data_IF_333433473598
#
_entry.id   IF_333433473598
#
_cell.length_a   1.000
_cell.length_b   1.000
_cell.length_c   1.000
_cell.angle_alpha   90.00
_cell.angle_beta   90.00
_cell.angle_gamma   90.00
#
_symmetry.space_group_name_H-M   'P 1'
#
loop_
_entity.id
_entity.type
_entity.pdbx_description
1 polymer ?
#
# COMPACT_ATOMS: atom_id res chain seq x y z
N UNK A 1 -20.51 -15.80 -11.20
CA UNK A 1 -21.01 -15.53 -9.69
C UNK A 1 -19.90 -16.17 -8.53
N UNK A 2 -18.66 -16.49 -9.22
CA UNK A 2 -17.53 -16.83 -8.30
C UNK A 2 -16.82 -15.85 -7.79
N UNK A 3 -17.07 -14.76 -8.22
CA UNK A 3 -16.08 -13.32 -7.54
C UNK A 3 -16.45 -12.25 -6.22
N UNK A 4 -18.07 -13.31 -6.20
CA UNK A 4 -18.82 -12.06 -5.10
C UNK A 4 -18.72 -13.19 -3.42
N UNK A 5 -18.04 -14.64 -3.90
CA UNK A 5 -18.25 -15.95 -2.61
C UNK A 5 -16.65 -15.93 -2.08
N UNK A 6 -15.64 -15.36 -2.83
CA UNK A 6 -14.10 -15.41 -2.90
C UNK A 6 -14.06 -13.89 -2.20
N UNK A 7 -14.61 -12.73 -2.09
CA UNK A 7 -14.44 -11.59 -1.57
C UNK A 7 -15.21 -11.89 -0.23
N UNK A 8 -15.62 -12.53 0.22
CA UNK A 8 -16.47 -12.67 1.08
C UNK A 8 -15.96 -13.36 2.48
N UNK A 9 -15.26 -14.25 1.70
CA UNK A 9 -13.93 -15.67 2.44
C UNK A 9 -13.01 -14.31 2.59
N UNK A 10 -12.17 -13.81 2.11
CA UNK A 10 -11.41 -12.77 2.10
C UNK A 10 -11.75 -11.61 3.46
N UNK A 11 -12.97 -11.28 3.12
CA UNK A 11 -13.46 -10.43 4.46
C UNK A 11 -13.37 -10.39 5.99
N UNK A 12 -13.56 -11.94 5.71
CA UNK A 12 -13.81 -12.54 6.60
C UNK A 12 -12.36 -13.45 7.63
N UNK A 13 -11.52 -13.47 6.55
CA UNK A 13 -10.42 -14.07 7.33
C UNK A 13 -9.43 -12.81 7.41
N UNK A 14 -10.20 -11.40 6.97
CA UNK A 14 -9.03 -9.90 7.36
C UNK A 14 -10.01 -9.92 8.63
N UNK A 15 -11.26 -9.55 8.65
CA UNK A 15 -12.20 -9.25 9.55
C UNK A 15 -11.80 -10.09 10.76
N UNK A 16 -10.92 -11.63 10.82
CA UNK A 16 -10.74 -12.72 12.16
C UNK A 16 -11.90 -13.13 12.31
N UNK A 17 -12.93 -13.14 11.39
CA UNK A 17 -14.10 -13.43 11.76
C UNK A 17 -14.41 -15.14 11.22
N UNK A 18 -13.16 -15.48 10.30
CA UNK A 18 -13.19 -16.63 9.83
C UNK A 18 -12.66 -17.64 10.55
N UNK A 19 -12.71 -18.79 10.77
CA UNK A 19 -11.55 -20.07 11.77
C UNK A 19 -10.32 -20.02 10.92
N UNK A 20 -10.12 -19.79 9.76
CA UNK A 20 -8.65 -20.23 9.12
C UNK A 20 -7.48 -18.09 9.70
N UNK A 21 -8.56 -17.58 10.52
CA UNK A 21 -7.88 -15.84 10.50
C UNK A 21 -6.92 -16.54 12.00
N UNK A 22 -7.09 -17.40 12.37
CA UNK A 22 -5.85 -17.50 13.62
C UNK A 22 -4.84 -18.03 12.79
N UNK A 23 -4.86 -18.33 11.93
CA UNK A 23 -3.26 -18.64 11.29
C UNK A 23 -2.20 -18.07 11.11
N UNK A 24 -2.87 -16.49 10.85
CA UNK A 24 -2.46 -15.73 10.65
C UNK A 24 -2.52 -14.03 11.80
N UNK A 25 -2.77 -14.59 13.14
CA UNK A 25 -2.74 -13.49 13.94
C UNK A 25 -1.34 -13.21 14.21
N UNK A 26 -1.18 -12.58 14.19
CA UNK A 26 0.09 -11.72 14.98
C UNK A 26 1.44 -11.65 13.84
N UNK A 27 0.63 -11.99 12.51
CA UNK A 27 1.74 -11.68 11.21
C UNK A 27 1.06 -10.86 10.45
N UNK A 28 2.45 -9.93 9.62
CA UNK A 28 2.29 -8.86 9.07
C UNK A 28 1.71 -10.11 7.93
N UNK A 29 0.71 -9.70 6.98
CA UNK A 29 0.12 -10.13 5.55
C UNK A 29 -0.20 -9.20 5.08
N UNK A 30 0.40 -9.81 3.74
CA UNK A 30 0.05 -9.36 2.37
C UNK A 30 -1.30 -9.70 1.66
N UNK A 31 -2.49 -9.30 1.08
CA UNK A 31 -3.05 -9.80 0.13
C UNK A 31 -3.01 -9.15 -1.17
N UNK A 32 -2.89 -10.09 -1.80
CA UNK A 32 -2.53 -10.50 -3.18
C UNK A 32 -3.38 -11.29 -4.29
N UNK A 33 -4.15 -10.44 -4.64
CA UNK A 33 -5.64 -11.36 -5.66
C UNK A 33 -6.76 -11.61 -4.90
N UNK A 34 -6.53 -12.49 -4.16
CA UNK A 34 -7.73 -13.29 -3.40
C UNK A 34 -6.99 -14.52 -2.46
N UNK A 35 -5.59 -14.15 -1.92
CA UNK A 35 -4.65 -14.80 -1.51
C UNK A 35 -4.42 -14.33 -0.19
N UNK A 36 -4.22 -14.66 0.90
CA UNK A 36 -3.70 -14.04 2.29
C UNK A 36 -1.81 -15.00 2.29
N UNK A 37 -1.44 -13.70 2.15
CA UNK A 37 0.12 -14.57 2.81
C UNK A 37 0.49 -14.00 3.54
N UNK A 38 1.82 -14.57 4.28
CA UNK A 38 1.78 -13.68 5.65
C UNK A 38 4.06 -13.85 5.76
N UNK A 39 3.72 -12.77 5.33
CA UNK A 39 4.97 -11.79 5.67
C UNK A 39 6.23 -12.40 6.22
N UNK A 40 7.35 -12.81 6.07
CA UNK A 40 8.36 -12.87 7.03
C UNK A 40 8.66 -11.18 7.56
N UNK A 41 8.85 -10.92 8.88
CA UNK A 41 10.12 -10.28 9.67
C UNK A 41 11.59 -9.64 9.12
N UNK A 42 10.82 -7.75 9.24
CA UNK A 42 12.79 -7.73 8.71
C UNK A 42 13.03 -7.58 7.37
N UNK A 43 13.86 -8.01 6.64
CA UNK A 43 14.30 -7.79 5.73
C UNK A 43 14.25 -8.41 5.42
N UNK A 44 13.90 -9.76 5.39
CA UNK A 44 13.14 -11.30 4.71
C UNK A 44 11.97 -10.89 4.32
N UNK A 45 11.22 -9.67 5.18
CA UNK A 45 9.71 -9.65 4.73
C UNK A 45 9.68 -8.47 2.97
N UNK A 46 10.79 -7.87 3.23
CA UNK A 46 11.22 -6.71 1.93
C UNK A 46 11.13 -7.69 0.96
N UNK A 47 11.93 -7.90 1.14
CA UNK A 47 12.40 -9.52 -0.03
C UNK A 47 10.99 -10.29 -0.69
N UNK A 48 9.98 -10.93 0.50
CA UNK A 48 8.72 -11.31 0.18
C UNK A 48 8.00 -10.43 -0.48
N UNK A 49 7.90 -9.04 -0.08
CA UNK A 49 7.11 -8.42 -0.96
C UNK A 49 7.88 -7.83 -2.49
N UNK A 50 8.73 -7.65 -2.52
CA UNK A 50 9.56 -7.50 -3.84
C UNK A 50 9.60 -8.86 -4.87
N UNK A 51 9.43 -10.06 -4.33
CA UNK A 51 9.16 -11.13 -4.80
C UNK A 51 7.27 -11.31 -5.47
N UNK A 52 6.84 -10.66 -4.11
CA UNK A 52 5.06 -10.69 -4.98
C UNK A 52 5.00 -9.68 -5.75
N UNK A 53 5.73 -8.44 -5.48
CA UNK A 53 5.35 -7.35 -6.88
C UNK A 53 6.01 -8.38 -8.06
N UNK A 54 6.80 -8.78 -8.09
CA UNK A 54 7.55 -9.37 -9.63
C UNK A 54 6.86 -10.41 -9.70
N UNK A 55 6.26 -11.12 -8.90
CA UNK A 55 5.03 -12.19 -9.43
C UNK A 55 4.07 -11.72 -9.86
N UNK A 56 3.28 -10.95 -8.87
CA UNK A 56 1.60 -10.49 -9.74
C UNK A 56 1.83 -9.13 -10.36
N UNK A 57 2.84 -8.33 -10.47
CA UNK A 57 2.71 -7.34 -10.93
C UNK A 57 1.75 -6.60 -10.66
N UNK A 58 1.71 -6.05 -9.67
CA UNK A 58 0.50 -5.06 -8.92
C UNK A 58 1.15 -4.47 -7.66
N UNK A 59 1.49 -3.21 -7.73
CA UNK A 59 1.40 -2.46 -6.74
C UNK A 59 0.76 -2.49 -5.84
N UNK A 60 1.31 -3.02 -4.00
CA UNK A 60 0.07 -2.82 -3.38
C UNK A 60 -0.11 -1.34 -2.87
N UNK A 61 -1.01 -1.02 -2.16
CA UNK A 61 -1.64 0.56 -1.96
C UNK A 61 -0.31 1.37 -2.00
N UNK A 62 -0.02 2.21 -2.89
CA UNK A 62 0.80 3.10 -3.40
C UNK A 62 0.29 4.46 -2.30
N UNK A 63 1.05 5.13 -1.81
CA UNK A 63 1.30 6.25 -1.38
C UNK A 63 0.36 7.47 -2.31
N UNK A 64 -0.39 8.51 -2.27
CA UNK A 64 -1.58 8.78 -3.27
C UNK A 64 -0.95 10.15 -3.15
N UNK A 65 -0.61 11.22 -3.57
CA UNK A 65 -0.30 12.88 -3.38
C UNK A 65 -1.57 13.05 -4.72
N UNK A 66 -1.72 14.40 -4.68
CA UNK A 66 -2.88 15.25 -5.68
C UNK A 66 -1.79 16.02 -6.36
N UNK A 67 -1.97 16.41 -7.77
CA UNK A 67 -1.02 16.90 -8.78
C UNK A 67 -0.45 18.48 -8.89
N UNK A 68 -2.12 18.69 -8.36
CA UNK A 68 -2.11 20.43 -8.44
C UNK A 68 -1.24 21.47 -7.01
N UNK A 69 -1.06 20.60 -6.51
CA UNK A 69 -0.46 21.59 -5.40
C UNK A 69 1.47 21.32 -4.57
N UNK A 70 1.96 21.00 -6.14
CA UNK A 70 3.20 20.44 -5.50
C UNK A 70 4.57 20.53 -5.95
N UNK A 71 5.25 21.86 -5.44
CA UNK A 71 6.68 22.54 -6.02
C UNK A 71 7.76 20.42 -5.67
N UNK A 72 7.68 19.76 -5.84
CA UNK A 72 8.91 18.48 -5.78
C UNK A 72 9.63 19.04 -6.96
N UNK A 73 9.61 19.45 -8.24
CA UNK A 73 10.32 19.24 -9.15
C UNK A 73 10.11 18.51 -9.79
N UNK A 74 8.85 17.22 -9.80
CA UNK A 74 8.82 16.21 -10.89
C UNK A 74 8.02 16.34 -11.79
N UNK A 75 8.67 16.47 -13.41
CA UNK A 75 7.50 16.49 -14.43
C UNK A 75 6.99 15.31 -14.30
N UNK A 76 5.44 14.66 -14.17
CA UNK A 76 4.66 13.90 -14.57
C UNK A 76 4.75 13.20 -15.89
N UNK A 77 5.05 13.59 -16.78
CA UNK A 77 5.46 12.99 -17.91
C UNK A 77 6.89 12.16 -18.19
N UNK A 78 7.65 12.80 -17.96
CA UNK A 78 8.80 12.26 -17.90
C UNK A 78 9.60 11.49 -17.04
N UNK A 79 9.33 11.71 -15.99
CA UNK A 79 10.13 11.34 -14.79
C UNK A 79 9.01 10.28 -14.02
N UNK A 80 7.69 10.07 -14.55
CA UNK A 80 6.64 8.88 -14.02
C UNK A 80 6.59 8.16 -14.81
N UNK A 81 6.35 7.08 -14.22
CA UNK A 81 5.34 6.42 -15.04
C UNK A 81 4.12 5.78 -15.18
N UNK A 82 3.03 5.80 -15.89
CA UNK A 82 1.94 5.80 -16.32
C UNK A 82 1.36 4.45 -15.90
N UNK A 83 0.59 4.97 -15.06
CA UNK A 83 -0.50 3.37 -14.89
C UNK A 83 -2.10 3.60 -14.69
N UNK A 84 -3.11 2.64 -14.22
CA UNK A 84 -4.54 2.68 -13.75
C UNK A 84 -4.23 1.84 -13.04
N UNK A 85 -4.75 2.64 -11.55
CA UNK A 85 -5.34 1.86 -10.48
C UNK A 85 -6.74 1.55 -10.52
N UNK A 86 -7.28 0.61 -9.39
CA UNK A 86 -8.69 0.69 -8.98
C UNK A 86 -8.98 1.02 -7.81
N UNK A 87 -9.87 1.39 -7.80
CA UNK A 87 -10.41 1.97 -6.43
C UNK A 87 -12.18 1.55 -6.20
N UNK A 88 -12.65 2.09 -5.21
CA UNK A 88 -14.19 2.00 -4.66
C UNK A 88 -14.78 2.87 -5.73
N UNK A 89 -14.35 4.13 -6.41
CA UNK A 89 -14.37 5.19 -6.98
C UNK A 89 -13.99 4.75 -8.74
N UNK A 90 -13.44 3.47 -9.18
CA UNK A 90 -13.54 3.23 -10.07
C UNK A 90 -12.34 3.08 -10.64
N UNK A 91 -11.96 3.17 -11.86
CA UNK A 91 -10.60 3.05 -12.55
C UNK A 91 -10.17 4.35 -12.64
N UNK A 92 -8.75 4.77 -12.34
CA UNK A 92 -8.02 6.00 -12.01
C UNK A 92 -6.34 6.28 -13.09
N UNK A 93 -6.05 7.08 -13.41
CA UNK A 93 -4.74 7.57 -14.14
C UNK A 93 -3.84 8.12 -12.69
N UNK A 94 -2.83 7.10 -12.42
CA UNK A 94 -1.66 7.47 -11.63
C UNK A 94 -0.28 7.40 -12.63
N UNK A 95 0.31 8.56 -12.18
CA UNK A 95 1.66 8.53 -12.37
C UNK A 95 2.71 8.42 -11.55
N UNK A 96 3.39 7.06 -11.89
CA UNK A 96 4.53 6.76 -10.65
C UNK A 96 5.94 7.17 -10.29
N UNK A 97 6.29 7.65 -9.31
CA UNK A 97 7.29 8.25 -9.17
C UNK A 97 8.04 6.88 -8.22
N UNK A 98 9.46 6.70 -8.30
CA UNK A 98 9.81 4.97 -7.98
C UNK A 98 10.40 6.00 -6.42
N UNK A 99 11.16 7.25 -6.34
CA UNK A 99 12.22 7.55 -5.85
C UNK A 99 11.90 8.73 -4.71
N UNK A 100 11.04 9.18 -4.42
CA UNK A 100 10.35 10.33 -3.90
C UNK A 100 10.91 10.19 -2.59
N UNK A 101 12.28 11.30 -1.86
CA UNK A 101 12.34 11.57 -0.66
C UNK A 101 11.56 12.01 0.63
N UNK A 102 11.08 10.74 1.28
CA UNK A 102 10.34 11.08 2.27
C UNK A 102 10.84 11.10 3.85
N UNK A 103 10.18 11.92 4.98
CA UNK A 103 10.71 12.30 6.26
C UNK A 103 9.70 12.19 6.60
N UNK A 104 9.55 10.93 7.86
CA UNK A 104 8.51 11.11 9.09
C UNK A 104 9.18 11.35 10.46
N UNK A 105 9.28 11.75 11.12
CA UNK A 105 10.09 12.30 12.48
C UNK A 105 11.86 11.70 12.03
N UNK A 106 12.25 10.89 12.63
CA UNK A 106 13.28 10.60 12.65
C UNK A 106 13.73 9.25 11.54
N UNK A 107 12.59 9.22 11.12
CA UNK A 107 12.45 8.39 9.79
C UNK A 107 12.93 8.74 8.22
N UNK A 108 14.00 8.35 7.80
CA UNK A 108 13.93 9.14 6.16
C UNK A 108 14.06 7.72 5.49
N UNK A 109 13.23 8.16 4.16
CA UNK A 109 13.28 7.02 2.63
C UNK A 109 13.23 7.49 1.75
N UNK A 110 13.59 6.83 0.59
CA UNK A 110 12.83 6.85 -0.61
C UNK A 110 11.74 6.21 -0.92
N UNK A 111 10.54 6.48 -1.37
CA UNK A 111 9.33 5.59 -1.38
C UNK A 111 8.49 6.29 -2.76
N UNK A 112 8.25 5.03 -3.07
CA UNK A 112 7.60 4.73 -4.06
C UNK A 112 5.97 5.84 -3.81
N UNK A 113 5.70 6.80 -4.94
CA UNK A 113 4.17 7.72 -4.87
C UNK A 113 3.66 7.79 -6.72
N UNK A 114 2.14 7.86 -6.20
CA UNK A 114 1.37 7.99 -7.06
C UNK A 114 0.83 9.21 -7.15
N UNK A 115 0.95 9.75 -8.31
CA UNK A 115 0.41 11.37 -8.35
C UNK A 115 -1.05 11.04 -9.26
N UNK A 116 -1.92 11.70 -8.81
CA UNK A 116 -2.96 11.56 -9.48
C UNK A 116 -3.74 13.04 -9.88
N UNK A 117 -4.42 12.95 -10.74
CA UNK A 117 -4.79 14.11 -11.91
C UNK A 117 -6.32 14.69 -11.08
N UNK A 118 -6.48 14.06 -10.20
CA UNK A 118 -7.75 14.71 -9.21
C UNK A 118 -6.95 14.93 -7.64
N UNK A 119 -8.14 15.90 -7.56
CA UNK A 119 -7.87 17.16 -6.07
C UNK A 119 -8.95 16.87 -4.83
N UNK A 120 -9.84 16.01 -5.53
CA UNK A 120 -10.86 15.67 -4.40
C UNK A 120 -10.02 14.29 -3.43
N UNK A 121 -9.50 13.66 -4.15
CA UNK A 121 -8.80 13.07 -3.10
C UNK A 121 -7.82 13.51 -1.79
N UNK A 122 -7.42 13.50 -0.97
CA UNK A 122 -6.17 13.81 -0.07
C UNK A 122 -5.15 12.71 0.06
N UNK A 123 -3.88 13.72 0.51
CA UNK A 123 -2.60 12.61 0.33
C UNK A 123 -3.16 11.44 1.08
N UNK A 124 -2.67 10.13 0.30
CA UNK A 124 -2.87 9.66 1.57
C UNK A 124 -1.45 8.83 1.67
N UNK A 125 -1.05 7.99 2.56
CA UNK A 125 0.04 6.92 2.93
C UNK A 125 -0.41 5.49 2.68
N UNK A 126 0.19 5.14 1.82
CA UNK A 126 -0.25 4.03 1.11
C UNK A 126 0.62 2.68 2.07
N UNK A 127 0.74 2.08 1.64
CA UNK A 127 1.72 0.43 2.93
C UNK A 127 2.67 0.42 1.93
N UNK A 128 2.99 0.26 0.40
CA UNK A 128 4.03 -0.49 -0.41
C UNK A 128 5.28 0.46 0.04
N UNK A 129 6.45 0.19 0.71
CA UNK A 129 7.72 0.75 0.86
C UNK A 129 7.32 2.15 1.95
N UNK A 130 6.23 1.89 2.57
CA UNK A 130 6.07 3.29 3.30
C UNK A 130 5.63 2.38 4.86
N UNK A 131 4.12 2.57 4.85
CA UNK A 131 3.72 2.02 6.25
C UNK A 131 4.15 0.36 6.49
N UNK A 132 4.01 -0.07 5.96
CA UNK A 132 4.86 -1.53 5.91
C UNK A 132 6.00 -1.39 7.12
N UNK A 133 6.69 -0.76 6.52
CA UNK A 133 8.16 -0.79 7.17
C UNK A 133 8.10 -0.01 8.56
N UNK A 134 6.97 0.52 8.66
CA UNK A 134 6.80 0.90 10.19
C UNK A 134 6.08 0.62 10.99
N UNK A 135 6.40 0.43 12.40
CA UNK A 135 5.26 -0.19 13.35
C UNK A 135 3.85 0.80 13.94
N UNK A 136 2.79 0.68 12.97
CA UNK A 136 1.82 1.61 12.93
C UNK A 136 0.89 1.05 14.30
N UNK A 137 0.82 1.64 15.76
CA UNK A 137 0.21 0.86 16.75
C UNK A 137 -0.92 1.99 17.10
N UNK A 138 -2.27 0.99 17.01
CA UNK A 138 -3.61 2.17 17.49
C UNK A 138 -3.69 1.87 18.72
N UNK A 139 -3.34 2.88 19.49
CA UNK A 139 -3.46 3.13 21.03
C UNK A 139 -4.82 3.98 21.12
N UNK A 140 -5.51 4.22 22.11
CA UNK A 140 -6.34 5.38 22.71
C UNK A 140 -7.03 6.44 22.15
N UNK A 141 -7.58 5.33 20.92
CA UNK A 141 -7.95 6.29 19.37
C UNK A 141 -6.36 7.58 18.66
N UNK A 142 -5.20 7.19 19.11
CA UNK A 142 -4.29 7.83 18.33
C UNK A 142 -3.65 6.58 17.75
N UNK A 143 -2.92 7.69 16.27
CA UNK A 143 -1.75 6.70 15.71
C UNK A 143 -0.58 6.92 15.74
N UNK A 144 0.12 5.75 16.36
CA UNK A 144 1.24 5.85 16.84
C UNK A 144 2.61 5.26 15.55
N UNK A 145 3.43 5.86 15.28
CA UNK A 145 4.01 5.04 14.12
C UNK A 145 5.60 4.65 15.57
N UNK A 146 5.54 3.36 15.40
CA UNK A 146 6.83 3.39 16.47
C UNK A 146 8.10 3.13 15.31
N UNK A 147 9.11 4.37 15.06
CA UNK A 147 10.54 4.25 14.36
C UNK A 147 11.80 4.03 15.33
#
# INVERSE_FOLDING_TARGET
>A
MTNFIMNKTLNLLLSGKHPKAKKFAGKHVIVVENEVVPLKKGKAGVEDIIKLEKKYRKPSTLVFVPHRNISLGINLKSDCEIENTKGIGGTERVYQYSKLPCKIGNWQKEIPVGFLDRDDIPPLLGRLACLELMRLVFEKRKSIFEI
#
